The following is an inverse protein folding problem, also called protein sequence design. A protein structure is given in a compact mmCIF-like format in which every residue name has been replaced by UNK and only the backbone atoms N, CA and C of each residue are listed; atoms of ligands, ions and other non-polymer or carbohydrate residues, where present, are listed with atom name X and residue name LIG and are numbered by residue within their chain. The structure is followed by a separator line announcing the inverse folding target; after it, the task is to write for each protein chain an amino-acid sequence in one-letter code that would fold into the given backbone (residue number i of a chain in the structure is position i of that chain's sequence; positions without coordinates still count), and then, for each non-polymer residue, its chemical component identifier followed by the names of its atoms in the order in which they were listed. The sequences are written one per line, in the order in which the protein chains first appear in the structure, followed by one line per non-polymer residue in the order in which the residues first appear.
data_IF_318143561448
#
_entry.id   IF_318143561448
#
_cell.length_a   1.000
_cell.length_b   1.000
_cell.length_c   1.000
_cell.angle_alpha   90.00
_cell.angle_beta   90.00
_cell.angle_gamma   90.00
#
_symmetry.space_group_name_H-M   'P 1'
#
loop_
_entity.id
_entity.type
_entity.pdbx_description
1 polymer ?
#
# COMPACT_ATOMS: atom_id res chain seq x y z
N UNK A 1 25.49 -25.16 -24.73
CA UNK A 1 25.06 -23.54 -24.90
C UNK A 1 23.84 -23.77 -23.94
N UNK A 2 23.93 -23.37 -23.02
CA UNK A 2 22.91 -23.07 -21.99
C UNK A 2 22.31 -21.50 -22.22
N UNK A 3 20.76 -21.61 -22.53
CA UNK A 3 19.68 -20.60 -22.51
C UNK A 3 19.48 -20.61 -21.20
N UNK A 4 20.16 -19.00 -20.80
CA UNK A 4 20.13 -18.56 -20.28
C UNK A 4 18.73 -17.72 -19.62
N UNK A 5 17.54 -18.19 -19.20
CA UNK A 5 16.51 -17.73 -19.05
C UNK A 5 16.39 -16.61 -18.31
N UNK A 6 16.61 -15.35 -19.25
CA UNK A 6 16.16 -14.36 -18.86
C UNK A 6 14.87 -13.87 -17.99
N UNK A 7 15.10 -14.10 -16.38
CA UNK A 7 13.67 -14.13 -15.79
C UNK A 7 12.70 -12.69 -16.28
N UNK A 8 12.19 -12.41 -16.39
CA UNK A 8 11.19 -10.91 -16.85
C UNK A 8 11.71 -10.40 -15.54
N UNK A 9 12.41 -9.59 -16.12
CA UNK A 9 12.78 -7.99 -15.40
C UNK A 9 11.24 -7.49 -14.49
N UNK A 10 11.06 -7.36 -13.03
CA UNK A 10 9.55 -6.97 -12.44
C UNK A 10 9.89 -5.14 -13.23
N UNK A 11 9.29 -5.32 -13.94
CA UNK A 11 8.69 -4.44 -14.84
C UNK A 11 7.47 -3.98 -14.01
N UNK A 12 7.65 -2.58 -13.47
CA UNK A 12 6.66 -1.56 -12.80
C UNK A 12 4.66 -2.29 -13.14
N UNK A 13 4.06 -2.92 -13.03
CA UNK A 13 2.89 -3.03 -12.93
C UNK A 13 1.75 -1.51 -13.65
N UNK A 14 1.92 -0.63 -13.59
CA UNK A 14 1.88 1.00 -13.63
C UNK A 14 2.51 1.86 -13.05
N UNK A 15 2.60 2.75 -13.64
CA UNK A 15 3.38 4.37 -12.66
C UNK A 15 2.03 5.16 -12.94
N UNK A 16 2.19 5.92 -12.49
CA UNK A 16 0.65 6.82 -11.62
C UNK A 16 0.04 6.95 -13.73
N UNK A 17 -1.28 6.93 -13.04
CA UNK A 17 -2.85 7.08 -13.75
C UNK A 17 -3.91 7.21 -13.65
N UNK A 18 -4.03 8.83 -14.44
CA UNK A 18 -4.78 9.41 -14.73
C UNK A 18 -6.02 9.36 -14.57
N UNK A 19 -6.44 8.16 -15.15
CA UNK A 19 -7.78 7.38 -15.34
C UNK A 19 -8.00 6.41 -13.91
N UNK A 20 -6.99 5.68 -13.15
CA UNK A 20 -6.70 5.08 -11.88
C UNK A 20 -7.16 6.37 -10.44
N UNK A 21 -6.99 8.03 -11.17
CA UNK A 21 -7.12 8.90 -10.16
C UNK A 21 -8.54 9.50 -10.22
N UNK A 22 -9.27 9.39 -11.46
CA UNK A 22 -10.07 9.66 -11.83
C UNK A 22 -11.18 8.92 -11.59
N UNK A 23 -11.05 7.30 -11.32
CA UNK A 23 -11.56 6.77 -10.68
C UNK A 23 -11.82 6.90 -9.25
N UNK A 24 -10.81 6.61 -8.61
CA UNK A 24 -10.37 7.12 -7.15
C UNK A 24 -11.41 7.95 -7.24
N UNK A 25 -11.41 9.18 -7.45
CA UNK A 25 -12.32 10.49 -7.22
C UNK A 25 -13.48 10.21 -6.94
N UNK A 26 -13.61 9.54 -8.04
CA UNK A 26 -15.11 9.47 -8.89
C UNK A 26 -16.12 8.55 -7.48
N UNK A 27 -15.13 7.52 -6.70
CA UNK A 27 -15.70 6.73 -5.82
C UNK A 27 -15.53 7.18 -4.38
N UNK A 28 -15.32 9.09 -3.96
CA UNK A 28 -15.10 9.64 -3.16
C UNK A 28 -15.97 10.35 -3.24
N UNK A 29 -16.20 10.88 -4.35
CA UNK A 29 -17.46 12.39 -4.70
C UNK A 29 -18.40 11.76 -4.70
N UNK A 30 -19.31 10.29 -5.17
CA UNK A 30 -19.89 9.57 -5.18
C UNK A 30 -19.98 8.56 -4.04
N UNK A 31 -20.99 9.00 -3.04
CA UNK A 31 -20.80 8.34 -1.66
C UNK A 31 -21.62 7.04 -1.40
N UNK A 32 -22.46 7.29 -3.25
CA UNK A 32 -23.36 5.96 -3.10
C UNK A 32 -22.80 4.59 -4.28
N UNK A 33 -21.45 4.49 -4.78
CA UNK A 33 -20.70 3.93 -4.99
C UNK A 33 -20.04 3.07 -3.87
N UNK A 34 -20.24 1.54 -4.71
CA UNK A 34 -20.22 0.34 -3.40
C UNK A 34 -18.18 0.26 -3.27
N UNK A 35 -17.75 -0.32 -2.37
CA UNK A 35 -16.24 -0.56 -2.50
C UNK A 35 -15.66 -1.39 -3.71
N UNK A 36 -16.95 -2.48 -4.23
CA UNK A 36 -16.74 -3.37 -5.03
C UNK A 36 -15.96 -3.17 -6.71
N UNK A 37 -17.53 -1.95 -6.92
CA UNK A 37 -16.89 -1.36 -8.22
C UNK A 37 -15.82 -0.68 -8.04
N UNK A 38 -14.60 -0.40 -7.03
CA UNK A 38 -13.53 0.20 -7.23
C UNK A 38 -12.12 -0.73 -6.54
N UNK A 39 -13.10 -1.74 -6.14
CA UNK A 39 -12.11 -2.53 -5.53
C UNK A 39 -10.19 -3.00 -5.95
N UNK A 40 -10.61 -3.58 -7.47
CA UNK A 40 -9.75 -3.74 -8.31
C UNK A 40 -8.25 -2.62 -8.46
N UNK A 41 -8.83 -1.22 -8.91
CA UNK A 41 -8.58 -0.34 -8.93
C UNK A 41 -7.86 -0.16 -7.56
N UNK A 42 -8.57 -0.07 -6.49
CA UNK A 42 -7.87 0.21 -4.96
C UNK A 42 -7.34 -0.39 -4.46
N UNK A 43 -6.80 -1.65 -4.73
CA UNK A 43 -5.66 -2.71 -4.46
C UNK A 43 -4.74 -2.75 -5.74
N UNK A 44 -4.84 -2.55 -6.40
CA UNK A 44 -3.56 -1.89 -7.67
C UNK A 44 -3.15 -0.68 -7.09
N UNK A 45 -3.37 -0.10 -6.49
CA UNK A 45 -2.73 1.24 -6.27
C UNK A 45 -2.10 1.15 -4.74
N UNK A 46 -2.93 0.21 -4.13
CA UNK A 46 -1.91 -0.43 -2.45
C UNK A 46 -1.21 -1.28 -2.77
N UNK A 47 -1.24 -2.20 -3.86
CA UNK A 47 0.34 -3.01 -4.23
C UNK A 47 1.42 -1.69 -4.87
N UNK A 48 0.81 -1.14 -5.37
CA UNK A 48 1.82 -0.37 -6.17
C UNK A 48 2.55 0.90 -4.74
N UNK A 49 2.15 1.07 -3.74
CA UNK A 49 2.49 1.51 -2.61
C UNK A 49 3.27 0.36 -1.51
N UNK A 50 3.07 -0.71 -1.55
CA UNK A 50 3.79 -2.26 -0.60
C UNK A 50 4.40 -2.40 -1.64
N UNK A 51 4.99 -1.91 -2.88
CA UNK A 51 6.09 -2.41 -3.26
C UNK A 51 6.83 -1.20 -3.50
N UNK A 52 6.57 -0.20 -3.66
CA UNK A 52 7.61 0.70 -3.35
C UNK A 52 8.02 1.97 -2.31
N UNK A 53 7.12 1.72 -2.00
CA UNK A 53 7.42 2.69 -0.23
C UNK A 53 6.58 4.74 -0.82
N UNK A 54 6.37 4.31 -1.73
CA UNK A 54 6.13 6.28 -2.44
C UNK A 54 4.41 6.07 -2.98
N UNK A 55 4.27 7.46 -2.93
CA UNK A 55 2.51 7.54 -3.40
C UNK A 55 2.56 8.49 -4.58
N UNK A 56 1.81 8.70 -5.16
CA UNK A 56 1.57 9.71 -6.58
C UNK A 56 0.23 10.26 -6.40
N UNK A 57 -0.71 8.98 -5.72
CA UNK A 57 -2.07 9.28 -5.74
C UNK A 57 -2.43 10.52 -4.83
N UNK A 58 -3.65 11.37 -4.80
CA UNK A 58 -4.23 12.35 -3.66
C UNK A 58 -4.34 11.66 -2.65
N UNK A 59 -3.70 11.82 -1.49
CA UNK A 59 -3.74 11.59 -0.38
C UNK A 59 -5.08 11.18 0.48
N UNK A 60 -5.72 11.82 0.00
CA UNK A 60 -7.11 11.75 1.11
C UNK A 60 -8.25 10.57 -0.02
N UNK A 61 -7.51 10.51 -0.87
CA UNK A 61 -8.00 9.77 -2.09
C UNK A 61 -7.52 8.21 -1.12
N UNK A 62 -6.12 8.40 -1.26
CA UNK A 62 -5.11 6.78 -1.06
C UNK A 62 -5.80 6.28 0.88
N UNK A 63 -6.27 7.12 1.80
CA UNK A 63 -6.41 7.29 3.12
C UNK A 63 -7.63 6.85 3.55
N UNK A 64 -8.78 6.86 2.48
CA UNK A 64 -10.28 6.32 2.38
C UNK A 64 -10.30 4.79 1.63
N UNK A 65 -9.47 4.72 0.26
CA UNK A 65 -9.02 3.16 0.06
C UNK A 65 -8.51 2.40 1.28
N UNK A 66 -7.76 3.02 1.94
CA UNK A 66 -7.39 1.66 2.97
C UNK A 66 -8.21 1.86 3.81
N UNK A 67 -9.00 2.72 4.67
CA UNK A 67 -9.84 2.18 5.59
C UNK A 67 -11.22 1.41 4.85
N UNK A 68 -11.59 1.72 3.95
CA UNK A 68 -12.55 0.47 2.96
C UNK A 68 -11.69 -1.11 3.22
N UNK A 69 -10.46 -1.15 2.73
CA UNK A 69 -9.58 -2.31 2.84
C UNK A 69 -9.57 -2.89 3.57
N UNK A 70 -9.17 -2.24 4.97
CA UNK A 70 -9.28 -2.40 6.41
C UNK A 70 -10.33 -2.97 6.71
N UNK A 71 -11.56 -2.29 6.69
CA UNK A 71 -13.31 -2.72 6.85
C UNK A 71 -12.95 -4.27 6.20
N UNK A 72 -12.52 -4.22 4.97
CA UNK A 72 -13.66 -5.67 4.09
C UNK A 72 -12.74 -6.86 4.37
N UNK A 73 -11.22 -6.58 4.88
CA UNK A 73 -10.22 -7.55 5.41
C UNK A 73 -10.88 -8.39 6.82
N UNK A 74 -11.72 -7.61 7.58
CA UNK A 74 -12.37 -8.40 8.72
C UNK A 74 -13.11 -9.38 8.92
N UNK A 75 -13.75 -9.45 7.32
CA UNK A 75 -14.71 -11.03 6.77
C UNK A 75 -13.66 -11.74 6.32
N UNK A 76 -12.09 -11.58 6.40
CA UNK A 76 -11.50 -12.56 7.16
C UNK A 76 -11.36 -13.18 7.90
N UNK A 77 -11.28 -12.46 8.96
CA UNK A 77 -10.75 -13.24 10.49
C UNK A 77 -12.63 -13.64 11.17
N UNK A 78 -13.59 -14.86 10.23
CA UNK A 78 -14.84 -14.66 11.34
C UNK A 78 -15.00 -15.05 12.42
N UNK A 79 -13.73 -16.05 12.71
CA UNK A 79 -13.95 -16.68 14.12
C UNK A 79 -13.42 -15.86 15.24
N UNK A 80 -12.93 -14.74 15.25
CA UNK A 80 -12.10 -13.87 16.24
C UNK A 80 -12.76 -12.32 16.27
N UNK A 81 -14.59 -12.29 16.11
CA UNK A 81 -14.81 -11.10 15.85
C UNK A 81 -15.38 -10.60 16.59
N UNK A 82 -15.69 -11.74 18.03
CA UNK A 82 -15.87 -11.73 19.22
C UNK A 82 -14.91 -10.65 20.29
N UNK A 83 -13.55 -10.22 19.63
CA UNK A 83 -12.62 -9.61 20.40
C UNK A 83 -13.44 -8.32 20.47
N UNK A 84 -14.21 -7.53 21.92
CA UNK A 84 -14.38 -6.67 22.10
C UNK A 84 -13.45 -5.56 21.88
N UNK A 85 -13.41 -4.50 21.63
CA UNK A 85 -12.49 -3.53 20.81
C UNK A 85 -12.27 -3.00 19.45
N UNK A 86 -13.18 -4.55 18.23
CA UNK A 86 -12.26 -4.46 17.38
C UNK A 86 -13.14 -2.85 16.63
N UNK A 87 -14.73 -2.53 16.44
CA UNK A 87 -14.84 -1.10 16.17
C UNK A 87 -14.16 0.22 16.75
N UNK A 88 -13.60 -0.05 17.90
CA UNK A 88 -13.14 1.06 18.50
C UNK A 88 -11.57 1.25 18.08
N UNK A 89 -10.86 0.24 17.91
CA UNK A 89 -9.39 -0.35 17.00
C UNK A 89 -9.52 0.52 15.86
N UNK A 90 -10.97 -0.03 15.05
CA UNK A 90 -10.93 1.08 13.48
C UNK A 90 -10.95 2.08 13.36
N UNK A 91 -11.89 2.45 14.18
CA UNK A 91 -12.15 4.49 14.53
C UNK A 91 -11.04 5.02 15.09
N UNK A 92 -9.93 4.19 15.77
CA UNK A 92 -8.73 4.91 16.37
C UNK A 92 -7.82 4.91 15.13
N UNK A 93 -7.96 3.87 14.07
CA UNK A 93 -6.83 3.95 12.95
C UNK A 93 -7.89 4.62 12.17
N UNK A 94 -9.01 4.83 11.91
CA UNK A 94 -9.40 5.76 10.88
C UNK A 94 -9.50 7.26 11.42
N UNK A 95 -9.21 7.46 12.36
CA UNK A 95 -9.22 8.87 13.32
C UNK A 95 -7.79 9.45 12.81
N UNK A 96 -6.51 8.55 13.02
CA UNK A 96 -5.27 8.72 13.37
C UNK A 96 -5.39 9.17 11.51
N UNK A 97 -5.43 7.98 11.09
CA UNK A 97 -5.33 8.55 9.36
C UNK A 97 -6.06 9.75 8.71
N UNK A 98 -7.26 9.81 9.37
CA UNK A 98 -7.66 11.36 8.90
C UNK A 98 -7.08 12.49 9.17
N UNK A 99 -6.17 12.52 10.69
CA UNK A 99 -5.88 13.41 11.50
C UNK A 99 -4.06 13.56 10.52
N UNK A 100 -4.01 12.88 9.45
CA UNK A 100 -2.58 12.65 8.93
C UNK A 100 -2.87 13.48 8.05
N UNK A 101 -2.59 15.16 7.58
CA UNK A 101 -2.34 15.48 6.45
C UNK A 101 -1.50 14.83 4.84
N UNK A 102 -0.52 13.98 5.50
CA UNK A 102 0.50 13.50 4.60
C UNK A 102 0.25 12.11 5.11
N UNK A 103 0.75 11.07 4.02
CA UNK A 103 0.79 9.52 4.00
C UNK A 103 2.23 9.31 5.41
N UNK A 104 2.15 8.61 6.08
CA UNK A 104 3.12 8.10 7.27
C UNK A 104 3.91 6.99 6.56
N UNK A 105 5.20 7.81 7.16
CA UNK A 105 6.33 6.63 6.54
C UNK A 105 6.43 5.17 6.50
N UNK A 106 5.35 4.48 7.24
CA UNK A 106 5.30 3.39 7.73
C UNK A 106 4.32 2.79 6.23
N UNK A 107 3.98 3.49 5.70
CA UNK A 107 2.46 3.26 4.32
C UNK A 107 2.91 2.11 3.95
N UNK A 108 4.02 1.94 3.25
CA UNK A 108 4.52 0.73 2.38
C UNK A 108 4.03 -0.23 2.95
N UNK A 109 4.89 -0.51 4.70
CA UNK A 109 4.23 -1.82 5.80
C UNK A 109 3.02 -1.97 6.04
N UNK A 110 2.09 -1.14 5.65
CA UNK A 110 0.42 -0.89 6.16
C UNK A 110 -0.08 -1.68 5.15
N UNK A 111 0.06 -1.30 3.90
CA UNK A 111 0.00 -1.77 2.48
C UNK A 111 -0.34 -3.14 2.27
N UNK A 112 1.30 -3.55 2.73
CA UNK A 112 1.44 -5.27 2.45
C UNK A 112 0.61 -6.02 3.75
N UNK A 113 0.37 -4.95 4.87
CA UNK A 113 -0.19 -6.12 5.97
C UNK A 113 -1.93 -5.87 5.31
N UNK A 114 -2.44 -5.09 5.02
CA UNK A 114 -3.67 -5.16 4.85
C UNK A 114 -3.90 -5.88 3.67
N UNK A 115 -2.98 -6.08 2.61
CA UNK A 115 -3.13 -6.54 1.50
C UNK A 115 -2.95 -8.25 1.69
N UNK A 116 -2.40 -8.68 2.18
CA UNK A 116 -2.03 -10.10 2.75
C UNK A 116 -2.09 -10.17 4.35
N UNK A 117 -3.47 -10.20 4.90
CA UNK A 117 -3.38 -9.71 6.42
C UNK A 117 -3.37 -11.52 7.14
N UNK A 118 -3.66 -12.30 6.37
CA UNK A 118 -4.21 -13.71 7.07
C UNK A 118 -2.25 -14.13 6.53
N UNK A 119 -1.57 -13.92 5.76
CA UNK A 119 -0.31 -14.10 5.89
C UNK A 119 0.67 -14.13 6.73
N UNK A 120 0.37 -13.14 7.39
CA UNK A 120 1.36 -12.08 8.28
C UNK A 120 0.83 -12.16 9.51
N UNK A 121 -0.41 -12.65 10.06
CA UNK A 121 -1.21 -12.41 11.21
C UNK A 121 -2.15 -13.16 11.14
N UNK A 122 -2.08 -14.36 12.22
CA UNK A 122 -2.88 -15.46 12.34
C UNK A 122 -4.17 -15.07 13.01
N UNK A 123 -4.41 -13.66 13.59
CA UNK A 123 -5.55 -13.54 14.17
C UNK A 123 -6.29 -12.18 14.54
N UNK A 124 -7.27 -11.64 14.69
CA UNK A 124 -7.69 -10.02 13.94
C UNK A 124 -7.27 -9.41 15.06
N UNK A 125 -7.08 -9.52 16.35
CA UNK A 125 -6.35 -8.37 17.60
C UNK A 125 -4.98 -8.38 16.96
N UNK A 126 -4.18 -9.09 16.50
CA UNK A 126 -2.81 -8.75 16.46
C UNK A 126 -2.55 -8.19 15.03
N UNK A 127 -3.39 -8.40 14.10
CA UNK A 127 -3.41 -7.58 12.96
C UNK A 127 -4.13 -6.31 13.32
N UNK A 128 -5.11 -6.34 13.70
CA UNK A 128 -5.69 -4.30 14.07
C UNK A 128 -4.31 -3.71 14.96
N UNK A 129 -3.67 -4.47 16.02
CA UNK A 129 -3.08 -3.71 16.90
C UNK A 129 -1.61 -3.40 16.10
N UNK A 130 -1.19 -3.94 14.89
CA UNK A 130 -0.45 -4.34 14.33
C UNK A 130 -0.35 -2.83 13.20
N UNK A 131 -1.66 -2.97 12.85
CA UNK A 131 -2.21 -1.47 11.76
C UNK A 131 -2.43 -0.41 12.41
N UNK A 132 -2.93 -0.25 13.54
CA UNK A 132 -2.91 0.67 14.62
C UNK A 132 -1.59 1.58 15.11
N UNK A 133 -0.41 0.24 15.40
CA UNK A 133 0.82 1.00 15.97
C UNK A 133 1.45 1.41 14.30
N UNK A 134 1.29 0.99 13.80
CA UNK A 134 1.92 1.80 12.03
C UNK A 134 1.29 2.78 11.88
N UNK A 135 0.03 2.91 12.05
CA UNK A 135 -0.76 4.09 11.61
C UNK A 135 0.16 5.35 12.88
N UNK A 136 -0.02 5.03 13.71
CA UNK A 136 0.45 6.23 14.96
C UNK A 136 1.93 7.17 14.54
N UNK A 137 1.95 6.43 13.62
CA UNK A 137 3.84 6.85 13.21
C UNK A 137 3.89 7.98 12.90
N UNK A 138 4.15 9.63 13.64
CA UNK A 138 4.35 10.82 13.28
C UNK A 138 5.24 11.19 11.92
N UNK A 139 5.92 10.48 11.62
CA UNK A 139 7.00 10.77 10.52
C UNK A 139 6.49 10.64 9.16
N UNK A 140 6.21 11.62 8.18
CA UNK A 140 5.37 11.90 7.45
C UNK A 140 6.40 11.96 5.72
N UNK A 141 5.73 10.95 4.78
CA UNK A 141 6.42 11.51 3.24
C UNK A 141 5.59 12.16 2.23
N UNK A 142 6.60 12.32 1.55
CA UNK A 142 5.84 13.27 0.42
C UNK A 142 4.34 12.93 -0.57
N UNK A 143 3.87 13.28 -1.25
CA UNK A 143 3.02 12.89 -1.76
C UNK A 143 3.79 13.39 -3.69
N UNK A 144 4.37 12.73 -3.97
CA UNK A 144 5.01 13.26 -5.51
C UNK A 144 4.09 13.33 -6.86
N UNK A 145 4.82 14.32 -7.52
CA UNK A 145 4.24 14.81 -8.67
C UNK A 145 4.25 13.48 -9.44
N UNK A 146 3.78 12.71 -10.77
CA UNK A 146 3.97 12.13 -11.12
C UNK A 146 4.99 11.71 -12.09
N UNK A 147 5.82 12.86 -12.79
CA UNK A 147 7.63 13.11 -13.05
C UNK A 147 7.93 12.58 -12.12
N UNK A 148 7.98 12.97 -10.85
CA UNK A 148 9.00 12.65 -9.62
C UNK A 148 8.63 11.10 -9.31
N UNK A 149 7.64 10.69 -9.17
CA UNK A 149 7.40 9.59 -8.94
C UNK A 149 8.12 8.49 -10.00
N UNK A 150 7.43 8.59 -11.15
CA UNK A 150 8.64 7.63 -12.86
C UNK A 150 10.07 7.97 -12.05
N UNK A 151 10.46 8.91 -11.95
CA UNK A 151 12.05 8.93 -11.49
C UNK A 151 12.21 8.16 -10.51
N UNK A 152 11.89 8.54 -9.67
CA UNK A 152 12.22 7.97 -8.08
C UNK A 152 12.17 6.26 -8.02
N UNK A 153 10.86 5.90 -9.07
CA UNK A 153 10.50 4.66 -8.79
C UNK A 153 11.81 3.88 -9.82
N UNK A 154 12.00 4.73 -11.01
CA UNK A 154 13.25 4.09 -11.74
C UNK A 154 14.23 3.82 -11.09
N UNK A 155 15.03 5.05 -10.33
CA UNK A 155 15.82 5.13 -9.46
C UNK A 155 15.92 3.81 -8.75
N UNK A 156 14.92 3.70 -8.34
CA UNK A 156 14.69 2.02 -7.13
C UNK A 156 14.80 0.93 -7.94
N UNK A 157 14.59 0.83 -8.99
CA UNK A 157 14.61 -0.22 -10.00
C UNK A 157 16.42 -0.86 -10.40
N UNK A 158 16.88 0.78 -10.67
CA UNK A 158 18.18 0.51 -11.31
C UNK A 158 18.97 0.04 -9.81
N UNK A 159 19.00 0.84 -9.19
CA UNK A 159 19.68 0.64 -7.73
C UNK A 159 19.30 -0.77 -6.90
N UNK A 160 18.19 -1.80 -6.79
CA UNK A 160 18.30 -2.89 -7.17
C UNK A 160 18.53 -4.21 -8.08
N UNK A 161 18.97 -3.39 -8.89
CA UNK A 161 19.75 -4.15 -10.34
C UNK A 161 20.83 -3.94 -10.28
N UNK A 162 21.63 -2.90 -9.60
CA UNK A 162 23.04 -2.61 -9.32
C UNK A 162 23.62 -3.66 -7.91
N UNK A 163 22.65 -3.62 -7.52
CA UNK A 163 22.43 -4.52 -5.54
C UNK A 163 22.76 -6.15 -6.21
N UNK A 164 21.77 -6.70 -7.19
CA UNK A 164 21.80 -8.06 -7.92
C UNK A 164 22.74 -8.47 -8.59
N UNK A 165 24.11 -7.48 -9.20
CA UNK A 165 25.21 -8.03 -10.11
C UNK A 165 25.93 -7.83 -9.10
N UNK A 166 26.70 -9.18 -9.01
CA UNK A 166 27.96 -9.37 -8.30
C UNK A 166 29.24 -8.32 -8.51
N UNK A 167 29.39 -7.72 -8.11
CA UNK A 167 30.70 -6.90 -7.93
C UNK A 167 31.85 -8.10 -8.25
N UNK A 168 32.31 -7.18 -9.70
CA UNK A 168 33.45 -8.45 -10.49
C UNK A 168 34.41 -8.17 -9.16
N UNK A 169 34.86 -9.13 -8.71
CA UNK A 169 36.08 -9.18 -7.72
C UNK A 169 37.14 -8.42 -8.78
N UNK A 170 37.54 -7.36 -8.35
CA UNK A 170 38.85 -6.58 -8.98
C UNK A 170 40.03 -7.44 -8.59
N UNK A 171 40.26 -8.36 -8.48
CA UNK A 171 41.62 -9.57 -8.44
C UNK A 171 43.22 -8.73 -8.94
N UNK A 172 43.50 -8.41 -8.47
CA UNK A 172 45.13 -7.79 -8.23
C UNK A 172 45.89 -8.66 -8.61
#
# INVERSE_FOLDING_TARGET
MEDGQNAPQPQLKRGFNEDTQKVLQGFFDDQAADFESVETVAREVLEDIAHTGLICYDWTHVRKVFGAVVKKTLNEFPDDKSVEDVDASIARISTTMEAMGRPPYTIQRICEIILNPKEMYYNLKKYLFAVEKLATVNYTIAVLSPDDYADQVKNLYDTLQNLREPKETEER
#
